data_IF_775609521790
#
_entry.id   IF_775609521790
#
_cell.length_a   1.000
_cell.length_b   1.000
_cell.length_c   1.000
_cell.angle_alpha   90.00
_cell.angle_beta   90.00
_cell.angle_gamma   90.00
#
_symmetry.space_group_name_H-M   'P 1'
#
loop_
_entity.id
_entity.type
_entity.pdbx_description
1 polymer ?
#
# COMPACT_ATOMS: atom_id res chain seq x y z
N UNK A 1 12.06 23.57 9.32
CA UNK A 1 12.75 22.88 8.36
C UNK A 1 14.36 22.96 7.82
N UNK A 2 14.42 24.65 7.59
CA UNK A 2 16.11 24.94 7.83
C UNK A 2 16.79 25.06 9.76
N UNK A 3 16.14 24.76 10.54
CA UNK A 3 16.00 24.65 11.71
C UNK A 3 16.68 23.49 11.42
N UNK A 4 16.11 22.26 11.04
CA UNK A 4 16.57 20.88 11.28
C UNK A 4 17.67 20.70 10.44
N UNK A 5 18.03 21.32 9.32
CA UNK A 5 19.29 21.06 8.82
C UNK A 5 20.55 21.84 9.26
N UNK A 6 20.14 23.41 10.11
CA UNK A 6 21.02 23.96 10.62
C UNK A 6 21.13 23.29 12.40
N UNK A 7 20.59 22.80 12.57
CA UNK A 7 20.45 22.13 14.16
C UNK A 7 21.93 21.22 14.36
N UNK A 8 22.17 21.15 15.47
CA UNK A 8 23.43 19.97 15.87
C UNK A 8 23.00 18.73 16.49
N UNK A 9 23.90 17.73 15.81
CA UNK A 9 23.28 16.58 15.61
C UNK A 9 23.15 15.55 16.89
N UNK A 10 24.15 15.83 17.68
CA UNK A 10 24.42 15.47 19.28
C UNK A 10 23.01 16.49 19.83
N UNK A 11 22.38 17.32 19.56
CA UNK A 11 21.34 18.05 20.36
C UNK A 11 19.85 16.90 19.90
N UNK A 12 19.99 17.07 18.59
CA UNK A 12 18.78 15.82 18.34
C UNK A 12 18.69 14.40 19.11
N UNK A 13 20.23 14.08 19.06
CA UNK A 13 20.55 12.64 19.13
C UNK A 13 19.65 12.37 20.90
N UNK A 14 19.77 13.44 21.72
CA UNK A 14 19.25 13.56 23.43
C UNK A 14 17.97 13.38 23.52
N UNK A 15 17.23 13.33 22.50
CA UNK A 15 15.57 13.28 22.40
C UNK A 15 15.10 12.13 22.49
N UNK A 16 14.43 11.59 23.40
CA UNK A 16 13.80 10.46 23.58
C UNK A 16 13.24 9.42 22.32
N UNK A 17 13.92 8.33 21.75
CA UNK A 17 14.03 7.43 21.20
C UNK A 17 14.16 7.95 19.93
N UNK A 18 15.62 8.53 20.19
CA UNK A 18 16.13 9.54 18.69
C UNK A 18 17.29 8.40 18.47
N UNK A 19 17.47 7.53 17.41
CA UNK A 19 18.88 7.07 17.18
C UNK A 19 20.07 7.79 15.86
N UNK A 20 20.78 7.88 15.20
CA UNK A 20 21.76 8.42 14.03
C UNK A 20 20.88 8.58 13.67
N UNK A 21 20.32 7.13 12.71
CA UNK A 21 19.63 7.09 11.49
C UNK A 21 18.50 7.88 10.95
N UNK A 22 17.64 8.40 12.49
CA UNK A 22 16.47 9.33 12.48
C UNK A 22 17.06 10.48 12.23
N UNK A 23 18.43 11.33 12.50
CA UNK A 23 18.94 12.23 12.73
C UNK A 23 19.35 12.45 11.22
N UNK A 24 19.89 11.59 10.40
CA UNK A 24 20.50 11.49 9.09
C UNK A 24 19.14 11.42 8.07
N UNK A 25 18.05 10.99 8.43
CA UNK A 25 16.75 10.94 7.93
C UNK A 25 15.68 12.10 8.21
N UNK A 26 16.12 12.65 9.00
CA UNK A 26 15.67 14.06 8.69
C UNK A 26 16.02 15.32 8.16
N UNK A 27 17.45 15.17 8.36
CA UNK A 27 18.07 15.78 7.63
C UNK A 27 18.29 15.77 6.06
N UNK A 28 18.19 14.52 5.86
CA UNK A 28 17.88 14.40 4.19
C UNK A 28 16.69 14.59 3.71
N UNK A 29 15.63 14.49 4.47
CA UNK A 29 14.20 14.70 4.26
C UNK A 29 13.97 16.47 4.08
N UNK A 30 14.86 17.34 4.57
CA UNK A 30 14.82 18.68 4.93
C UNK A 30 15.30 19.25 3.66
N UNK A 31 16.61 18.66 3.22
CA UNK A 31 17.37 19.25 2.42
C UNK A 31 16.57 18.93 1.37
N UNK A 32 16.29 17.44 0.79
CA UNK A 32 15.00 17.18 -0.34
C UNK A 32 13.74 18.40 -0.64
N UNK A 33 12.95 18.15 0.69
CA UNK A 33 12.08 19.05 0.55
C UNK A 33 11.95 20.78 0.36
N UNK A 34 13.11 21.31 0.78
CA UNK A 34 13.40 23.19 0.81
C UNK A 34 13.81 23.40 -0.85
N UNK A 35 14.58 21.89 -1.24
CA UNK A 35 14.58 21.59 -2.28
C UNK A 35 13.83 21.44 -3.83
N UNK A 36 12.59 21.29 -3.20
CA UNK A 36 11.48 20.61 -3.95
C UNK A 36 11.45 19.89 -4.65
N UNK A 37 12.36 18.95 -4.55
CA UNK A 37 13.06 17.54 -4.69
C UNK A 37 11.88 16.46 -3.88
N UNK A 38 12.63 15.29 -5.10
CA UNK A 38 11.90 13.84 -4.37
C UNK A 38 13.33 12.81 -4.30
N UNK A 39 13.27 11.90 -3.40
CA UNK A 39 14.09 10.81 -3.53
C UNK A 39 13.75 9.68 -3.03
N UNK A 40 14.22 8.30 -3.62
CA UNK A 40 14.00 6.95 -3.24
C UNK A 40 15.67 6.38 -2.73
N UNK A 41 15.31 6.06 -1.00
CA UNK A 41 16.53 5.90 -0.80
C UNK A 41 16.98 4.52 -0.57
N UNK A 42 16.40 3.38 -1.29
CA UNK A 42 16.36 2.15 -1.61
C UNK A 42 15.62 1.27 -2.62
N UNK A 43 16.43 0.91 -3.68
CA UNK A 43 15.94 0.51 -5.03
C UNK A 43 14.40 -0.33 -4.05
N UNK A 44 13.56 0.03 -5.21
CA UNK A 44 12.03 -0.57 -5.12
C UNK A 44 12.14 -1.88 -5.61
N UNK A 45 11.61 -2.95 -5.40
CA UNK A 45 11.40 -4.05 -6.06
C UNK A 45 10.82 -4.17 -6.55
N UNK A 46 10.85 -4.76 -8.15
CA UNK A 46 10.05 -4.91 -9.77
C UNK A 46 8.93 -5.33 -9.07
N UNK A 47 7.85 -4.34 -10.17
CA UNK A 47 6.28 -4.67 -10.04
C UNK A 47 5.95 -6.24 -10.54
N UNK A 48 6.71 -6.41 -11.38
CA UNK A 48 6.48 -8.23 -11.61
C UNK A 48 6.41 -9.55 -10.24
N UNK A 49 7.46 -9.07 -9.33
CA UNK A 49 7.73 -9.45 -8.47
C UNK A 49 6.39 -9.95 -7.33
N UNK A 50 5.35 -9.16 -7.60
CA UNK A 50 4.41 -9.30 -6.17
C UNK A 50 2.85 -10.11 -7.14
N UNK A 51 1.88 -10.36 -6.14
CA UNK A 51 0.60 -9.65 -6.37
C UNK A 51 0.45 -9.12 -5.61
N UNK A 52 -0.64 -8.10 -5.87
CA UNK A 52 -1.34 -6.86 -5.32
C UNK A 52 -2.40 -7.58 -4.59
N UNK A 53 -3.15 -6.93 -3.71
CA UNK A 53 -4.01 -7.01 -3.13
C UNK A 53 -4.58 -6.06 -2.31
N UNK A 54 -6.31 -5.92 -1.60
CA UNK A 54 -6.58 -5.13 -0.64
C UNK A 54 -7.75 -5.58 -0.41
N UNK A 55 -8.33 -5.46 0.55
CA UNK A 55 -9.56 -6.06 1.81
C UNK A 55 -9.83 -4.72 1.40
N UNK A 56 -12.07 -5.19 1.45
CA UNK A 56 -12.71 -4.37 2.06
C UNK A 56 -13.61 -5.14 3.07
N UNK A 57 -13.54 -4.39 4.86
CA UNK A 57 -14.04 -4.91 5.57
C UNK A 57 -15.30 -4.46 6.48
N UNK A 58 -16.12 -4.87 7.18
CA UNK A 58 -17.11 -4.32 8.16
C UNK A 58 -16.38 -3.14 8.84
N UNK A 59 -17.15 -2.11 9.87
CA UNK A 59 -16.49 -1.61 10.66
C UNK A 59 -16.06 -1.95 11.57
N UNK A 60 -16.42 -3.08 12.31
CA UNK A 60 -15.43 -3.78 13.45
C UNK A 60 -14.44 -4.59 12.75
N UNK A 61 -14.24 -4.73 11.74
CA UNK A 61 -13.15 -5.17 10.91
C UNK A 61 -13.24 -6.89 11.51
N UNK A 62 -14.27 -7.44 11.80
CA UNK A 62 -14.06 -8.66 11.62
C UNK A 62 -15.33 -9.74 11.01
N UNK A 63 -15.12 -9.13 9.90
CA UNK A 63 -15.61 -9.70 8.50
C UNK A 63 -14.90 -9.13 7.25
N UNK A 64 -14.49 -9.37 6.22
CA UNK A 64 -14.31 -9.09 5.20
C UNK A 64 -15.08 -9.47 3.72
N UNK A 65 -15.49 -8.73 3.14
CA UNK A 65 -16.72 -8.82 2.14
C UNK A 65 -16.37 -8.29 0.95
N UNK A 66 -14.80 -7.93 0.43
CA UNK A 66 -14.91 -8.04 -0.39
C UNK A 66 -12.81 -7.87 -0.72
N UNK A 67 -12.30 -8.67 -1.44
CA UNK A 67 -10.76 -8.93 -2.19
C UNK A 67 -10.53 -8.25 -3.32
N UNK A 68 -9.79 -7.42 -3.96
CA UNK A 68 -9.37 -7.06 -5.05
C UNK A 68 -8.16 -7.80 -5.45
N UNK A 69 -7.64 -8.20 -6.01
CA UNK A 69 -5.87 -8.74 -6.49
C UNK A 69 -5.99 -8.92 -7.92
N UNK A 70 -4.72 -8.46 -8.05
CA UNK A 70 -3.83 -8.01 -9.46
C UNK A 70 -2.73 -9.03 -9.60
N UNK A 71 -2.43 -9.32 -10.48
CA UNK A 71 -0.77 -10.61 -10.80
C UNK A 71 -0.47 -9.63 -12.20
N UNK A 72 0.54 -8.82 -12.14
CA UNK A 72 1.07 -8.02 -13.09
C UNK A 72 1.54 -8.72 -14.56
N UNK A 73 1.65 -10.01 -13.83
CA UNK A 73 2.64 -10.98 -15.11
C UNK A 73 1.41 -11.74 -15.73
N UNK A 74 0.36 -11.73 -15.56
CA UNK A 74 -0.63 -12.34 -16.19
C UNK A 74 -1.49 -11.60 -16.47
N UNK A 75 -1.38 -9.94 -16.22
CA UNK A 75 -2.38 -8.94 -16.69
C UNK A 75 -3.79 -9.51 -16.01
N UNK A 76 -3.73 -9.89 -15.41
CA UNK A 76 -4.87 -10.39 -14.23
C UNK A 76 -5.47 -9.70 -13.11
N UNK A 77 -6.90 -9.24 -13.44
CA UNK A 77 -7.37 -8.37 -12.01
C UNK A 77 -8.30 -9.84 -11.60
N UNK A 78 -8.67 -9.62 -10.22
CA UNK A 78 -10.05 -10.55 -9.99
C UNK A 78 -10.61 -9.84 -8.57
N UNK A 79 -11.83 -10.14 -8.17
CA UNK A 79 -12.90 -9.31 -7.08
C UNK A 79 -13.25 -10.95 -6.67
N UNK A 80 -12.80 -11.22 -5.14
CA UNK A 80 -13.78 -11.92 -4.43
C UNK A 80 -15.07 -10.70 -3.83
N UNK A 81 -16.19 -10.96 -4.63
CA UNK A 81 -17.17 -9.91 -3.31
C UNK A 81 -18.17 -11.42 -2.63
N UNK A 82 -18.64 -11.03 -1.44
CA UNK A 82 -19.31 -11.29 -0.45
C UNK A 82 -20.69 -10.45 -0.36
N UNK A 83 -21.84 -10.60 -1.32
CA UNK A 83 -22.61 -9.89 -1.16
C UNK A 83 -23.53 -9.99 0.53
N UNK A 84 -23.04 -10.80 1.03
CA UNK A 84 -23.58 -11.48 2.18
C UNK A 84 -22.77 -11.57 3.11
N UNK A 85 -22.90 -11.55 4.79
CA UNK A 85 -22.06 -12.08 5.81
C UNK A 85 -21.63 -13.46 5.28
N UNK A 86 -22.71 -14.34 4.80
CA UNK A 86 -22.93 -15.72 5.33
C UNK A 86 -21.45 -15.77 3.66
N UNK A 87 -21.36 -15.26 2.85
CA UNK A 87 -20.68 -15.48 1.80
C UNK A 87 -18.69 -15.32 1.98
N UNK A 88 -18.47 -14.97 3.17
CA UNK A 88 -16.91 -14.39 3.67
C UNK A 88 -16.62 -15.66 3.82
N UNK A 89 -16.77 -17.02 4.25
CA UNK A 89 -15.68 -18.03 3.89
C UNK A 89 -15.75 -18.77 2.59
N UNK A 90 -16.55 -18.14 1.41
CA UNK A 90 -16.25 -18.18 0.30
C UNK A 90 -15.32 -17.78 -0.94
N UNK A 91 -15.03 -16.36 -0.31
CA UNK A 91 -14.54 -15.62 -0.83
C UNK A 91 -13.19 -15.48 -0.16
N UNK A 92 -13.22 -15.95 0.98
CA UNK A 92 -11.60 -16.46 1.75
C UNK A 92 -11.25 -17.47 0.95
N UNK A 93 -12.07 -18.70 0.58
CA UNK A 93 -11.48 -19.71 0.34
C UNK A 93 -11.33 -19.62 -1.62
N UNK A 94 -11.56 -18.81 -2.12
CA UNK A 94 -11.73 -18.59 -3.53
C UNK A 94 -9.72 -17.41 -3.89
N UNK A 95 -9.76 -16.67 -2.60
CA UNK A 95 -8.58 -16.26 -2.54
C UNK A 95 -7.52 -17.10 -2.43
N UNK A 96 -7.35 -18.11 -1.17
CA UNK A 96 -6.75 -19.38 -0.86
C UNK A 96 -6.49 -19.90 -2.28
N UNK A 97 -7.32 -20.45 -2.77
CA UNK A 97 -7.31 -21.16 -4.41
C UNK A 97 -6.80 -20.56 -5.28
N UNK A 98 -7.32 -19.42 -5.27
CA UNK A 98 -6.36 -18.61 -6.61
C UNK A 98 -5.03 -18.27 -6.68
N UNK A 99 -4.38 -17.95 -4.88
CA UNK A 99 -2.75 -17.64 -4.27
C UNK A 99 -2.57 -19.32 -4.55
N UNK A 100 -2.59 -20.28 -4.60
CA UNK A 100 -2.45 -21.78 -4.70
C UNK A 100 -2.31 -22.38 -5.71
N UNK A 101 -2.95 -21.36 -6.89
CA UNK A 101 -2.57 -21.18 -8.03
C UNK A 101 -1.47 -20.54 -8.96
N UNK A 102 -0.73 -19.88 -7.92
CA UNK A 102 0.31 -19.22 -8.30
C UNK A 102 1.49 -19.53 -8.45
N UNK A 103 2.26 -18.81 -9.35
CA UNK A 103 4.02 -18.96 -9.75
C UNK A 103 4.56 -18.74 -8.21
N UNK A 104 3.98 -17.20 -8.30
CA UNK A 104 4.89 -16.23 -7.11
C UNK A 104 3.99 -16.65 -5.67
N UNK A 105 5.12 -16.13 -5.14
CA UNK A 105 5.30 -16.47 -3.53
C UNK A 105 4.79 -15.27 -2.42
N UNK A 106 5.14 -13.79 -3.47
CA UNK A 106 4.98 -12.76 -2.63
C UNK A 106 3.57 -11.81 -3.19
N UNK A 107 3.66 -11.40 -2.08
CA UNK A 107 1.89 -10.68 -1.87
C UNK A 107 2.57 -9.33 -1.35
N UNK A 108 1.79 -8.18 -2.14
CA UNK A 108 2.33 -6.75 -1.80
C UNK A 108 0.45 -6.35 -1.19
N UNK A 109 0.59 -5.50 0.06
CA UNK A 109 -1.01 -5.01 0.32
C UNK A 109 -0.42 -3.26 0.61
N UNK A 110 -1.66 -2.12 1.17
CA UNK A 110 -0.87 -0.80 1.23
C UNK A 110 -1.66 -0.55 2.66
N UNK A 111 -1.54 -0.45 4.13
CA UNK A 111 -1.91 -0.62 5.05
C UNK A 111 -1.12 0.59 6.11
N UNK A 112 0.13 0.42 5.71
CA UNK A 112 0.97 0.94 6.79
C UNK A 112 0.82 0.28 8.26
N UNK A 113 0.64 -0.45 8.11
CA UNK A 113 0.32 -1.15 9.91
C UNK A 113 0.17 -3.12 9.68
N UNK A 114 0.09 -3.44 8.63
CA UNK A 114 0.06 -4.91 8.12
C UNK A 114 -1.55 -5.19 8.44
N UNK A 115 -2.38 -4.30 8.48
CA UNK A 115 -3.77 -4.66 8.56
C UNK A 115 -4.26 -5.90 8.01
N UNK A 116 -4.35 -5.51 6.63
CA UNK A 116 -4.56 -6.31 5.65
C UNK A 116 -3.86 -8.03 6.08
N UNK A 117 -3.23 -8.10 5.83
CA UNK A 117 -2.60 -9.45 6.30
C UNK A 117 -3.17 -10.43 7.15
N UNK A 118 -2.93 -9.32 8.59
CA UNK A 118 -3.59 -9.65 10.00
C UNK A 118 -5.02 -9.89 9.62
N UNK A 119 -5.93 -8.98 9.02
CA UNK A 119 -7.39 -9.80 8.92
C UNK A 119 -7.67 -10.79 8.40
N UNK A 120 -7.30 -11.14 7.28
CA UNK A 120 -6.79 -12.25 6.22
C UNK A 120 -6.62 -13.77 7.31
N UNK A 121 -5.44 -13.39 7.72
CA UNK A 121 -5.35 -14.57 8.46
C UNK A 121 -6.28 -14.90 9.79
N UNK A 122 -6.84 -13.94 10.69
CA UNK A 122 -7.61 -13.63 11.20
C UNK A 122 -9.05 -14.55 11.01
N UNK A 123 -9.55 -14.03 9.47
CA UNK A 123 -10.74 -14.42 9.57
C UNK A 123 -10.63 -16.16 8.53
N UNK A 124 -9.54 -16.08 8.05
CA UNK A 124 -8.78 -17.91 7.69
C UNK A 124 -9.15 -18.92 8.97
N UNK A 125 -8.22 -18.18 10.30
CA UNK A 125 -8.61 -18.77 11.26
C UNK A 125 -10.04 -18.98 11.85
N UNK A 126 -10.97 -18.13 11.68
CA UNK A 126 -12.16 -18.21 12.09
C UNK A 126 -13.11 -19.19 11.15
N UNK A 127 -12.66 -18.97 10.20
CA UNK A 127 -13.39 -20.47 9.49
C UNK A 127 -12.85 -21.43 9.11
N UNK A 128 -11.53 -21.55 10.00
CA UNK A 128 -10.94 -22.85 9.93
C UNK A 128 -10.28 -23.32 8.45
N UNK A 129 -10.00 -22.19 8.15
CA UNK A 129 -9.59 -22.24 6.12
C UNK A 129 -8.04 -22.91 6.53
N UNK A 130 -7.73 -23.40 6.17
CA UNK A 130 -5.98 -24.12 6.27
C UNK A 130 -5.56 -23.37 5.22
N UNK A 131 -4.34 -22.41 5.00
CA UNK A 131 -3.42 -21.95 3.80
C UNK A 131 -2.44 -21.93 3.55
N UNK A 132 -1.60 -22.53 3.86
CA UNK A 132 0.00 -23.24 3.79
C UNK A 132 1.15 -21.87 3.00
N UNK A 133 -0.03 -21.47 1.53
CA UNK A 133 0.47 -20.76 1.31
C UNK A 133 0.52 -19.44 1.27
N UNK A 134 -0.71 -19.07 2.08
CA UNK A 134 -0.66 -17.74 2.79
C UNK A 134 -0.32 -17.16 3.62
N UNK A 135 0.01 -18.25 4.80
CA UNK A 135 0.82 -18.03 6.07
C UNK A 135 2.38 -18.14 5.40
N UNK A 136 2.52 -19.09 4.79
CA UNK A 136 4.36 -18.90 4.31
C UNK A 136 4.47 -17.64 3.53
N UNK A 137 3.92 -17.43 2.68
CA UNK A 137 3.98 -16.30 1.99
C UNK A 137 4.81 -15.26 2.22
N UNK A 138 5.81 -14.19 1.26
CA UNK A 138 6.51 -13.51 1.57
C UNK A 138 5.62 -12.04 1.42
N UNK A 139 5.18 -11.48 2.31
CA UNK A 139 4.83 -10.15 2.35
C UNK A 139 4.90 -8.72 2.38
N UNK A 140 5.01 -7.48 1.87
CA UNK A 140 5.07 -6.10 2.12
C UNK A 140 4.11 -5.44 2.50
N UNK A 141 3.82 -4.89 3.35
CA UNK A 141 3.39 -3.54 3.58
C UNK A 141 4.12 -2.44 2.77
N UNK A 142 3.49 -2.27 1.35
CA UNK A 142 4.26 -0.77 0.74
C UNK A 142 3.97 0.35 2.07
N UNK A 143 2.46 0.63 2.36
CA UNK A 143 2.66 1.64 2.99
C UNK A 143 3.69 2.07 4.34
N UNK A 144 3.92 0.77 4.66
CA UNK A 144 5.40 0.77 5.86
C UNK A 144 6.87 1.31 4.80
N UNK A 145 6.80 -0.01 3.58
CA UNK A 145 7.92 0.39 2.78
C UNK A 145 8.22 2.22 2.28
N UNK A 146 7.14 2.56 1.73
CA UNK A 146 6.95 4.39 1.36
C UNK A 146 7.24 5.21 2.21
N UNK A 147 6.99 5.17 3.34
CA UNK A 147 7.14 5.69 5.32
C UNK A 147 8.34 5.41 5.44
N UNK A 148 9.41 4.38 4.48
CA UNK A 148 10.60 4.61 5.07
C UNK A 148 11.62 4.76 3.97
N UNK A 149 11.03 4.50 2.67
CA UNK A 149 12.51 4.84 1.55
C UNK A 149 11.99 5.65 0.77
N UNK A 150 10.60 6.68 0.78
CA UNK A 150 10.08 7.57 0.23
C UNK A 150 10.13 9.10 1.06
N UNK A 151 10.84 10.06 0.29
CA UNK A 151 11.04 11.49 0.60
C UNK A 151 10.41 11.94 -0.56
N UNK A 152 9.20 12.92 -0.15
CA UNK A 152 8.66 13.89 -1.10
C UNK A 152 7.68 14.43 -0.41
N UNK A 153 7.27 15.57 -1.14
CA UNK A 153 6.34 16.42 -0.21
C UNK A 153 5.27 15.90 -0.59
N UNK A 154 4.30 15.26 0.09
CA UNK A 154 3.26 14.47 0.33
C UNK A 154 2.52 15.66 1.33
N UNK A 155 1.15 15.23 1.16
CA UNK A 155 0.13 15.71 2.43
C UNK A 155 0.27 14.26 3.99
N UNK A 156 0.20 13.32 3.17
CA UNK A 156 0.41 12.72 4.26
C UNK A 156 0.61 11.06 3.09
N UNK A 157 1.10 9.76 4.32
CA UNK A 157 1.55 8.89 3.70
C UNK A 157 0.03 7.52 3.52
N UNK A 158 -1.03 8.79 3.23
CA UNK A 158 -2.16 7.48 3.00
C UNK A 158 -2.24 7.25 1.42
N UNK A 159 -3.06 5.70 1.19
CA UNK A 159 -2.52 5.60 -0.05
C UNK A 159 -3.08 6.76 -1.38
N UNK A 160 -3.95 7.41 -0.89
CA UNK A 160 -4.38 8.18 -2.14
C UNK A 160 -3.80 9.33 -2.25
N UNK A 161 -3.02 10.06 -1.50
CA UNK A 161 -2.16 10.99 -1.30
C UNK A 161 -0.52 10.31 -2.12
N UNK A 162 -0.28 9.76 -1.79
CA UNK A 162 0.70 8.90 -2.41
C UNK A 162 0.55 8.62 -4.10
N UNK A 163 -0.58 7.94 -4.52
CA UNK A 163 -0.63 8.11 -5.93
C UNK A 163 -1.10 8.86 -6.34
N UNK A 164 -1.76 10.13 -5.76
CA UNK A 164 -1.69 11.24 -6.33
C UNK A 164 0.02 12.14 -6.89
N UNK A 165 1.00 11.84 -5.59
CA UNK A 165 2.20 11.92 -6.10
C UNK A 165 2.07 11.29 -7.19
N UNK A 166 2.11 10.26 -7.23
CA UNK A 166 2.55 9.27 -8.79
C UNK A 166 1.81 9.97 -9.89
N UNK A 167 0.91 10.67 -9.73
CA UNK A 167 -0.60 11.24 -10.57
C UNK A 167 -1.12 9.96 -11.23
N UNK A 168 -1.28 9.11 -10.71
CA UNK A 168 -2.78 8.02 -10.44
C UNK A 168 -3.72 8.32 -11.01
N UNK A 169 -4.13 8.16 -11.57
CA UNK A 169 -5.93 8.12 -12.23
C UNK A 169 -6.58 7.41 -11.41
N UNK A 170 -7.22 8.13 -10.11
CA UNK A 170 -8.24 7.61 -9.44
C UNK A 170 -9.58 7.96 -10.14
N UNK A 171 -10.54 6.87 -10.57
CA UNK A 171 -11.96 6.65 -10.83
C UNK A 171 -12.88 7.58 -10.11
N UNK A 172 -12.86 7.79 -8.99
CA UNK A 172 -13.89 8.25 -7.61
C UNK A 172 -12.67 9.55 -7.02
N UNK A 173 -12.13 10.56 -7.14
CA UNK A 173 -11.16 10.91 -6.96
C UNK A 173 -11.26 11.85 -5.62
N UNK A 174 -12.81 11.83 -5.40
CA UNK A 174 -13.25 13.20 -4.28
C UNK A 174 -14.52 12.24 -3.59
N UNK A 175 -14.80 11.19 -3.57
CA UNK A 175 -16.52 10.75 -3.58
C UNK A 175 -16.63 9.54 -2.22
N UNK A 176 -15.52 8.93 -1.95
CA UNK A 176 -15.70 7.73 -1.51
C UNK A 176 -14.19 7.37 -0.75
N UNK A 177 -14.29 6.79 0.63
CA UNK A 177 -13.57 6.58 1.54
C UNK A 177 -13.79 5.51 1.92
N UNK A 178 -12.27 4.61 2.44
CA UNK A 178 -12.66 3.17 3.14
C UNK A 178 -13.90 3.27 4.40
N UNK A 179 -14.08 4.02 5.15
CA UNK A 179 -15.14 4.43 6.26
C UNK A 179 -16.16 4.48 5.14
N UNK A 180 -16.90 5.30 4.66
CA UNK A 180 -18.02 5.45 3.69
C UNK A 180 -17.90 4.20 2.93
N UNK A 181 -17.15 3.59 2.38
CA UNK A 181 -17.28 2.30 1.86
C UNK A 181 -17.65 0.80 2.86
N UNK A 182 -17.16 0.60 4.02
CA UNK A 182 -17.74 0.07 5.27
C UNK A 182 -18.79 0.51 5.65
N UNK A 183 -19.54 1.83 5.61
CA UNK A 183 -20.85 2.22 6.31
C UNK A 183 -22.13 1.90 5.33
N UNK A 184 -21.72 2.33 4.19
CA UNK A 184 -22.77 1.37 2.80
C UNK A 184 -22.71 -0.04 2.79
N UNK A 185 -21.84 -0.45 3.22
CA UNK A 185 -21.79 -2.01 2.93
C UNK A 185 -22.59 -2.34 4.40
N UNK A 186 -22.64 -2.07 5.82
CA UNK A 186 -23.08 -2.55 6.63
C UNK A 186 -24.58 -1.79 6.45
N UNK A 187 -25.15 -0.55 6.41
CA UNK A 187 -26.20 -0.15 6.14
C UNK A 187 -27.20 -1.35 5.31
N UNK A 188 -26.61 -1.62 3.78
CA UNK A 188 -26.95 -2.69 2.84
C UNK A 188 -27.06 -4.29 4.02
N UNK A 189 -26.39 -4.73 4.69
CA UNK A 189 -26.47 -6.00 5.36
C UNK A 189 -27.46 -5.52 6.86
N UNK A 190 -28.11 -4.17 7.01
CA UNK A 190 -29.06 -4.51 7.87
C UNK A 190 -30.21 -4.08 7.55
N UNK A 191 -30.21 -3.53 5.88
CA UNK A 191 -31.89 -3.53 5.61
C UNK A 191 -31.16 -3.89 3.90
N UNK A 192 -31.31 -5.28 3.50
CA UNK A 192 -31.45 -5.06 1.88
C UNK A 192 -32.49 -4.38 1.13
N UNK A 193 -33.33 -3.81 1.90
CA UNK A 193 -33.79 -2.73 0.48
C UNK A 193 -33.01 -1.20 0.16
N UNK A 194 -32.05 -1.00 1.22
CA UNK A 194 -31.20 0.09 0.45
C UNK A 194 -30.56 0.02 -0.62
N UNK A 195 -30.90 0.73 -1.38
CA UNK A 195 -30.02 0.49 -2.87
C UNK A 195 -28.40 1.12 -2.18
N UNK A 196 -27.14 0.27 -3.15
CA UNK A 196 -25.98 0.21 -2.97
C UNK A 196 -25.34 0.45 -4.33
N UNK A 197 -24.49 0.98 -4.49
CA UNK A 197 -24.09 1.34 -5.80
C UNK A 197 -22.41 -0.35 -5.83
N UNK A 198 -22.89 -0.74 -6.06
CA UNK A 198 -21.99 -2.48 -6.52
C UNK A 198 -20.73 -1.71 -6.81
N UNK A 199 -21.20 -0.59 -7.81
CA UNK A 199 -19.99 -1.11 -9.02
C UNK A 199 -18.97 0.30 -8.40
N UNK A 200 -19.39 1.54 -8.01
CA UNK A 200 -18.77 2.21 -7.01
C UNK A 200 -17.90 1.56 -6.00
N UNK A 201 -18.41 0.82 -5.04
CA UNK A 201 -17.34 0.14 -4.54
C UNK A 201 -16.42 -1.37 -4.79
N UNK A 202 -16.85 -1.84 -6.38
CA UNK A 202 -15.35 -2.40 -6.56
C UNK A 202 -14.76 -1.70 -7.75
N UNK A 203 -15.34 -0.52 -8.28
CA UNK A 203 -14.07 0.20 -8.50
C UNK A 203 -13.13 1.20 -7.66
N UNK A 204 -13.65 1.41 -6.76
CA UNK A 204 -12.92 1.73 -5.63
C UNK A 204 -11.68 1.04 -4.93
N UNK A 205 -12.08 -0.51 -4.99
CA UNK A 205 -11.76 -1.46 -3.92
C UNK A 205 -10.34 -1.30 -5.45
N UNK A 206 -10.71 -1.65 -6.79
CA UNK A 206 -9.87 -1.74 -8.09
C UNK A 206 -8.78 -0.69 -7.92
N UNK A 207 -9.30 0.36 -7.65
CA UNK A 207 -8.19 1.48 -7.92
C UNK A 207 -7.20 1.67 -6.70
N UNK A 208 -7.32 0.96 -5.20
CA UNK A 208 -6.90 0.75 -4.24
C UNK A 208 -5.62 -0.25 -4.64
N UNK A 209 -6.50 -1.26 -5.46
CA UNK A 209 -5.10 -2.50 -6.25
C UNK A 209 -4.30 -1.94 -7.12
N UNK A 210 -4.62 -1.66 -7.81
CA UNK A 210 -3.70 -1.32 -9.14
C UNK A 210 -3.25 0.09 -9.06
N UNK A 211 -3.25 0.89 -8.01
CA UNK A 211 -2.76 1.97 -7.62
C UNK A 211 -1.09 1.46 -7.22
N UNK A 212 -1.33 0.18 -6.24
CA UNK A 212 0.10 -0.43 -6.09
C UNK A 212 1.50 -0.78 -6.74
N UNK A 213 1.23 -1.26 -8.35
CA UNK A 213 2.19 -1.49 -9.10
C UNK A 213 2.66 0.23 -9.32
N UNK A 214 1.26 1.00 -9.73
CA UNK A 214 2.30 2.20 -10.13
C UNK A 214 2.93 3.15 -9.17
N UNK A 215 2.51 3.07 -8.24
CA UNK A 215 3.56 3.42 -7.10
C UNK A 215 4.72 3.02 -7.18
N UNK A 216 5.25 1.52 -7.47
CA UNK A 216 6.68 0.95 -7.68
C UNK A 216 7.29 1.45 -8.82
N UNK A 217 6.75 1.70 -10.11
CA UNK A 217 6.99 2.06 -10.98
C UNK A 217 7.53 3.47 -11.05
N UNK A 218 6.66 4.42 -10.25
CA UNK A 218 6.85 5.90 -10.31
C UNK A 218 8.46 6.01 -9.23
N UNK A 219 8.25 4.79 -8.12
CA UNK A 219 9.32 4.89 -7.02
C UNK A 219 10.70 4.44 -7.99
N UNK A 220 10.30 3.81 -8.77
CA UNK A 220 11.79 3.14 -9.67
C UNK A 220 11.99 4.40 -10.60
N UNK A 221 11.08 5.10 -11.32
CA UNK A 221 11.82 5.91 -11.98
C UNK A 221 12.42 7.59 -10.97
N UNK A 222 11.94 7.62 -9.96
CA UNK A 222 12.70 8.60 -9.34
C UNK A 222 14.18 7.54 -8.41
N UNK A 223 14.28 6.71 -8.75
CA UNK A 223 15.25 6.19 -7.89
C UNK A 223 16.40 5.91 -9.02
N UNK A 224 16.04 5.80 -10.27
CA UNK A 224 16.82 5.46 -11.68
C UNK A 224 17.71 6.96 -11.99
N UNK A 225 17.00 8.20 -11.70
CA UNK A 225 16.88 9.00 -11.90
C UNK A 225 18.53 10.44 -11.22
N UNK A 226 18.25 9.25 -9.94
CA UNK A 226 19.09 9.93 -9.04
C UNK A 226 20.65 9.41 -9.38
N UNK A 227 20.71 7.67 -9.55
CA UNK A 227 22.14 7.34 -10.27
C UNK A 227 22.36 7.86 -11.34
N UNK A 228 21.55 8.20 -12.55
CA UNK A 228 22.35 8.85 -14.01
C UNK A 228 22.71 10.16 -13.49
N UNK A 229 22.16 11.34 -12.44
CA UNK A 229 22.84 11.87 -12.32
C UNK A 229 24.42 12.26 -11.46
N UNK A 230 24.21 11.26 -10.88
CA UNK A 230 25.75 10.76 -10.15
C UNK A 230 26.95 10.11 -11.36
N UNK A 231 26.59 9.12 -12.24
CA UNK A 231 27.31 8.45 -13.64
C UNK A 231 27.55 9.76 -14.15
N UNK A 232 27.51 11.27 -14.50
CA UNK A 232 27.55 11.79 -15.31
C UNK A 232 28.27 13.31 -14.40
N UNK A 233 28.65 13.05 -13.08
CA UNK A 233 29.71 14.05 -12.24
C UNK A 233 31.19 13.00 -13.02
N UNK A 234 31.65 13.56 -14.06
CA UNK A 234 33.12 13.05 -13.97
C UNK A 234 33.64 13.54 -12.86
N UNK A 235 35.35 12.85 -12.58
CA UNK A 235 36.19 13.29 -11.07
C UNK A 235 36.63 14.59 -12.31
N UNK A 236 36.96 15.06 -10.92
CA UNK A 236 38.08 16.51 -11.36
C UNK A 236 38.88 15.59 -11.70
N UNK A 237 39.41 16.65 -12.88
CA UNK A 237 40.36 16.13 -13.34
C UNK A 237 41.75 17.02 -12.66
N UNK A 238 42.64 15.74 -12.47
CA UNK A 238 43.60 15.97 -11.44
C UNK A 238 44.85 16.67 -12.44
#
# INVERSE_FOLDING_TARGET
>A
MRDLLNSDDNRIKQLPGVYDWHVCRWKLQAKFLLNNQSSVLKKPPNQSEFIYYDIETNIQQNLVWLIGIYNPNKDEFKQFLAKNTKDERKILEAFVKYQNGQACEKLCSYSGSWFDRRVIQKRLNHHAIRSSSFENSIEIDLGLEIQQTLIAKVQNYQLKSIGNFFNYKWTHKDEIDGFLVALRYEAYQRDKSICIDWNQLLEYNRDDVLVLPHILQGMGEIYERKYCEKSTRTPPTS
#
